data_IF_682981917084
#
_entry.id   IF_682981917084
#
_cell.length_a   1.000
_cell.length_b   1.000
_cell.length_c   1.000
_cell.angle_alpha   90.00
_cell.angle_beta   90.00
_cell.angle_gamma   90.00
#
_symmetry.space_group_name_H-M   'P 1'
#
loop_
_entity.id
_entity.type
_entity.pdbx_description
1 polymer ?
#
# COMPACT_ATOMS: atom_id res chain seq x y z
N UNK A 1 -5.08 11.18 10.59
CA UNK A 1 -4.37 11.89 9.81
C UNK A 1 -3.54 11.04 8.70
N UNK A 2 -3.43 11.45 7.42
CA UNK A 2 -2.78 10.32 6.79
C UNK A 2 -1.25 10.88 6.74
N UNK A 3 -0.63 9.40 7.23
CA UNK A 3 1.20 9.80 7.46
C UNK A 3 2.12 10.21 6.03
N UNK A 4 1.13 10.53 5.51
CA UNK A 4 2.00 10.64 4.21
C UNK A 4 3.37 11.53 3.74
N UNK A 5 4.12 11.26 3.97
CA UNK A 5 5.23 12.20 3.67
C UNK A 5 5.06 13.19 2.48
N UNK A 6 5.14 14.82 2.59
CA UNK A 6 5.03 15.43 1.35
C UNK A 6 6.41 16.35 1.28
N UNK A 7 7.08 16.45 -0.37
CA UNK A 7 8.33 17.19 -0.49
C UNK A 7 7.75 18.12 -1.56
N UNK A 8 7.92 19.66 -1.39
CA UNK A 8 7.23 20.69 -1.56
C UNK A 8 8.43 21.85 -1.96
N UNK A 9 8.67 22.08 -3.48
CA UNK A 9 9.39 23.05 -3.76
C UNK A 9 9.02 24.47 -4.44
N UNK A 10 9.36 25.51 -4.26
CA UNK A 10 8.62 26.46 -5.15
C UNK A 10 9.62 27.22 -5.78
N UNK A 11 10.17 27.90 -7.44
CA UNK A 11 10.69 28.62 -7.22
C UNK A 11 10.09 29.42 -8.14
N UNK A 12 10.52 30.48 -8.21
CA UNK A 12 9.80 31.85 -9.04
C UNK A 12 11.18 32.35 -9.78
N UNK A 13 10.89 32.56 -11.17
CA UNK A 13 11.86 32.53 -12.08
C UNK A 13 11.26 33.62 -13.29
N UNK A 14 12.39 34.39 -14.14
CA UNK A 14 11.37 35.23 -15.20
C UNK A 14 10.43 33.94 -15.85
N UNK A 15 9.48 34.51 -16.62
CA UNK A 15 8.72 33.64 -17.65
C UNK A 15 9.03 32.36 -18.28
N UNK A 16 10.08 32.88 -19.54
CA UNK A 16 10.55 32.28 -20.06
C UNK A 16 12.04 31.21 -19.58
N UNK A 17 12.03 31.67 -18.46
CA UNK A 17 13.53 30.83 -17.66
C UNK A 17 12.24 29.56 -17.11
N UNK A 18 11.27 30.25 -16.61
CA UNK A 18 10.24 29.09 -15.81
C UNK A 18 9.74 27.63 -16.67
N UNK A 19 9.76 28.06 -17.87
CA UNK A 19 9.16 27.17 -19.21
C UNK A 19 10.61 26.31 -19.52
N UNK A 20 12.07 27.10 -19.75
CA UNK A 20 13.00 25.96 -20.14
C UNK A 20 13.01 25.25 -18.75
N UNK A 21 13.05 25.86 -17.39
CA UNK A 21 13.35 25.09 -16.25
C UNK A 21 12.14 23.34 -16.35
N UNK A 22 10.93 23.95 -16.49
CA UNK A 22 9.82 22.55 -16.85
C UNK A 22 10.37 21.79 -17.44
N UNK A 23 10.54 22.36 -18.90
CA UNK A 23 11.08 20.89 -19.83
C UNK A 23 12.42 20.43 -19.29
N UNK A 24 13.30 21.25 -18.81
CA UNK A 24 14.56 20.24 -17.54
C UNK A 24 13.77 19.30 -16.83
N UNK A 25 13.12 19.60 -16.07
CA UNK A 25 12.26 18.53 -14.93
C UNK A 25 11.74 17.57 -15.27
N UNK A 26 11.03 17.59 -16.40
CA UNK A 26 10.31 16.72 -17.66
C UNK A 26 11.33 15.38 -18.27
N UNK A 27 12.57 16.47 -18.37
CA UNK A 27 13.36 15.45 -19.33
C UNK A 27 13.88 14.73 -18.81
N UNK A 28 14.57 15.17 -16.83
CA UNK A 28 14.86 14.48 -15.75
C UNK A 28 13.98 13.80 -15.16
N UNK A 29 13.07 13.86 -15.16
CA UNK A 29 11.93 12.82 -14.94
C UNK A 29 12.01 11.27 -15.59
N UNK A 30 12.27 11.62 -16.90
CA UNK A 30 12.41 10.34 -17.78
C UNK A 30 13.64 9.53 -17.12
N UNK A 31 14.66 9.50 -16.45
CA UNK A 31 16.00 9.71 -16.27
C UNK A 31 16.05 9.00 -14.57
N UNK A 32 14.83 9.01 -14.12
CA UNK A 32 14.03 8.58 -13.16
C UNK A 32 14.15 9.71 -11.41
N UNK A 33 14.95 11.19 -11.93
CA UNK A 33 14.84 12.33 -11.22
C UNK A 33 14.34 13.20 -11.38
N UNK A 34 14.27 14.53 -10.41
CA UNK A 34 13.69 15.63 -10.50
C UNK A 34 14.93 17.09 -10.32
N UNK A 35 15.47 17.53 -10.97
CA UNK A 35 16.26 18.67 -10.78
C UNK A 35 16.31 19.47 -10.45
N UNK A 36 15.31 20.41 -9.09
CA UNK A 36 14.79 21.69 -8.96
C UNK A 36 15.64 22.40 -8.18
N UNK A 37 15.74 23.90 -8.72
CA UNK A 37 16.97 24.46 -7.47
C UNK A 37 18.63 23.87 -7.75
N UNK A 38 18.76 23.05 -8.24
CA UNK A 38 19.77 22.31 -8.00
C UNK A 38 20.10 21.52 -7.39
N UNK A 39 18.74 20.89 -6.49
CA UNK A 39 18.45 19.34 -5.87
C UNK A 39 18.24 18.26 -6.46
N UNK A 40 18.84 17.30 -6.66
CA UNK A 40 18.67 16.39 -7.21
C UNK A 40 17.87 15.10 -6.31
N UNK A 41 16.52 15.06 -6.67
CA UNK A 41 15.49 14.63 -6.11
C UNK A 41 14.87 13.27 -6.67
N UNK A 42 15.54 11.76 -6.29
CA UNK A 42 14.84 10.75 -6.64
C UNK A 42 13.38 10.22 -6.87
N UNK A 43 12.95 10.26 -7.61
CA UNK A 43 11.72 9.50 -8.20
C UNK A 43 11.18 8.40 -8.03
N UNK A 44 12.18 7.24 -7.01
CA UNK A 44 12.07 6.48 -6.41
C UNK A 44 10.26 6.33 -5.12
N UNK A 45 9.32 5.54 -5.14
CA UNK A 45 7.99 5.40 -4.30
C UNK A 45 7.64 6.39 -4.53
N UNK A 46 7.42 7.58 -4.84
CA UNK A 46 6.25 8.44 -4.86
C UNK A 46 5.10 7.94 -5.66
N UNK A 47 4.01 8.06 -4.45
CA UNK A 47 2.79 8.11 -4.64
C UNK A 47 1.94 9.47 -5.70
N UNK A 48 2.49 10.72 -6.06
CA UNK A 48 1.80 11.30 -6.58
C UNK A 48 3.15 12.80 -7.18
N UNK A 49 2.87 13.07 -8.11
CA UNK A 49 3.66 14.13 -8.37
C UNK A 49 2.80 15.21 -9.28
N UNK A 50 2.37 16.84 -8.20
CA UNK A 50 1.92 17.79 -9.24
C UNK A 50 2.98 18.60 -9.49
N UNK A 51 2.90 19.26 -10.57
CA UNK A 51 3.70 20.21 -10.92
C UNK A 51 3.16 20.96 -11.42
N UNK A 52 3.10 22.51 -11.33
CA UNK A 52 1.96 23.54 -10.85
C UNK A 52 2.50 24.93 -11.48
N UNK A 53 2.47 25.50 -12.57
CA UNK A 53 3.14 27.37 -12.99
C UNK A 53 1.93 28.03 -12.49
N UNK A 54 2.43 29.08 -12.11
CA UNK A 54 1.49 30.37 -11.68
C UNK A 54 1.98 31.92 -12.23
N UNK A 55 1.69 32.32 -13.33
CA UNK A 55 2.25 33.43 -13.49
C UNK A 55 2.03 34.82 -12.79
N UNK A 56 3.08 35.80 -12.50
CA UNK A 56 3.04 36.45 -11.69
C UNK A 56 3.75 37.83 -12.30
N UNK A 57 3.06 38.65 -13.09
CA UNK A 57 3.77 39.24 -13.90
C UNK A 57 5.04 39.25 -14.82
N UNK A 58 6.11 39.31 -14.53
CA UNK A 58 7.28 39.27 -15.67
C UNK A 58 7.88 37.82 -14.87
N UNK A 59 7.29 37.44 -14.17
CA UNK A 59 7.99 36.17 -13.97
C UNK A 59 6.40 35.33 -13.49
N UNK A 60 6.96 34.05 -13.36
CA UNK A 60 6.49 32.58 -12.81
C UNK A 60 6.73 32.03 -11.72
N UNK A 61 5.85 31.51 -10.96
CA UNK A 61 6.03 30.54 -10.06
C UNK A 61 6.10 29.12 -10.29
N UNK A 62 7.00 28.30 -10.33
CA UNK A 62 7.11 26.79 -10.53
C UNK A 62 6.86 26.40 -9.10
N UNK A 63 5.97 25.14 -9.06
CA UNK A 63 5.54 24.18 -7.80
C UNK A 63 5.39 22.98 -7.88
N UNK A 64 6.40 22.30 -7.38
CA UNK A 64 6.69 20.89 -7.33
C UNK A 64 6.06 20.08 -6.48
N UNK A 65 5.32 19.45 -6.38
CA UNK A 65 4.84 18.51 -4.75
C UNK A 65 5.03 16.85 -5.42
N UNK A 66 5.75 16.64 -4.25
CA UNK A 66 6.04 14.93 -4.08
C UNK A 66 5.47 14.58 -3.06
N UNK A 67 4.47 13.39 -3.21
CA UNK A 67 3.96 13.00 -2.14
C UNK A 67 4.47 11.24 -2.05
N UNK A 68 4.59 11.02 -1.13
CA UNK A 68 5.25 9.90 -0.55
C UNK A 68 4.58 9.12 0.19
N UNK A 69 5.10 7.61 0.52
CA UNK A 69 3.97 6.75 1.22
C UNK A 69 4.60 6.82 2.53
N UNK A 70 3.67 6.96 3.46
CA UNK A 70 3.69 6.84 4.83
C UNK A 70 5.49 5.84 5.12
N UNK A 71 5.50 5.83 5.78
CA UNK A 71 6.67 4.89 6.33
C UNK A 71 6.47 4.62 8.08
N UNK A 72 6.94 3.42 8.71
CA UNK A 72 6.79 3.22 9.83
C UNK A 72 5.74 3.24 10.61
N UNK A 73 5.53 3.28 11.85
CA UNK A 73 4.40 3.20 12.52
C UNK A 73 3.14 4.17 11.64
N UNK A 74 2.92 5.10 11.15
CA UNK A 74 2.29 6.28 10.13
C UNK A 74 1.87 4.85 8.94
N UNK A 75 2.61 4.33 8.63
CA UNK A 75 2.49 3.38 7.65
C UNK A 75 0.77 2.05 7.92
N UNK A 76 1.27 2.16 9.07
CA UNK A 76 0.12 1.30 9.72
C UNK A 76 -1.20 2.13 9.58
N UNK A 77 -2.05 0.40 9.40
CA UNK A 77 -3.92 1.30 9.43
C UNK A 77 -3.81 1.46 10.64
N UNK A 78 -4.87 2.05 11.13
CA UNK A 78 -5.44 1.62 12.50
C UNK A 78 -6.62 0.87 12.67
N UNK A 79 -6.70 0.06 13.79
CA UNK A 79 -7.48 -1.28 13.52
C UNK A 79 -8.89 -0.51 13.19
N UNK A 80 -9.37 0.43 13.78
CA UNK A 80 -10.83 1.24 13.05
C UNK A 80 -10.68 1.58 11.58
N UNK A 81 -9.59 1.82 11.29
CA UNK A 81 -9.09 1.59 10.02
C UNK A 81 -9.30 0.86 8.73
N UNK A 82 -8.82 -0.62 9.85
CA UNK A 82 -9.25 -2.00 8.85
C UNK A 82 -10.65 -2.39 8.94
N UNK A 83 -11.37 -1.64 10.05
CA UNK A 83 -12.79 -2.07 10.06
C UNK A 83 -13.41 -1.12 9.17
N UNK A 84 -13.17 -0.52 8.86
CA UNK A 84 -14.23 0.75 8.14
C UNK A 84 -13.76 0.64 6.64
N UNK A 85 -12.74 0.22 6.45
CA UNK A 85 -12.05 -0.44 5.05
C UNK A 85 -12.85 -1.73 5.05
N UNK A 86 -13.16 -2.70 5.15
CA UNK A 86 -13.80 -3.87 5.39
C UNK A 86 -15.20 -3.32 5.01
N UNK A 87 -16.19 -2.64 5.94
CA UNK A 87 -17.37 -2.54 6.05
C UNK A 87 -17.55 -1.79 4.41
N UNK A 88 -17.09 -0.83 4.30
CA UNK A 88 -17.36 -0.55 2.57
C UNK A 88 -17.22 -1.77 1.96
N UNK A 89 -15.99 -1.97 1.49
CA UNK A 89 -15.72 -3.45 0.70
C UNK A 89 -16.90 -4.19 0.53
N UNK A 90 -17.96 -4.82 2.00
CA UNK A 90 -18.51 -5.61 2.38
C UNK A 90 -20.43 -4.96 1.10
N UNK A 91 -20.42 -3.44 1.55
CA UNK A 91 -21.19 -2.68 1.38
C UNK A 91 -21.24 -2.68 -0.05
N UNK A 92 -19.90 -2.79 -0.83
CA UNK A 92 -19.79 -2.18 -2.24
C UNK A 92 -20.43 -3.73 -3.05
N UNK A 93 -19.75 -4.85 -2.59
CA UNK A 93 -20.16 -6.03 -3.09
C UNK A 93 -21.50 -6.42 -2.96
N UNK A 94 -22.04 -6.43 -1.52
CA UNK A 94 -23.72 -6.28 -1.94
C UNK A 94 -24.36 -5.34 -2.41
N UNK A 95 -23.57 -4.23 -3.01
CA UNK A 95 -24.30 -3.27 -4.21
C UNK A 95 -24.30 -3.59 -5.64
N UNK A 96 -23.58 -4.41 -5.85
CA UNK A 96 -23.12 -5.04 -7.33
C UNK A 96 -24.59 -5.91 -7.58
N UNK A 97 -24.70 -5.76 -9.19
CA UNK A 97 -25.62 -6.24 -9.70
C UNK A 97 -24.87 -7.92 -10.13
N UNK A 98 -25.89 -8.96 -9.58
CA UNK A 98 -25.45 -10.01 -9.53
C UNK A 98 -25.07 -10.85 -10.82
N UNK A 99 -24.14 -10.68 -10.78
CA UNK A 99 -23.28 -11.74 -11.44
C UNK A 99 -21.60 -12.31 -11.03
N UNK A 100 -22.30 -13.40 -9.90
CA UNK A 100 -22.13 -15.17 -9.79
C UNK A 100 -22.21 -15.34 -9.02
N UNK A 101 -22.98 -16.30 -8.39
CA UNK A 101 -22.99 -16.90 -7.25
C UNK A 101 -21.93 -17.82 -7.30
N UNK A 102 -21.81 -17.98 -5.71
CA UNK A 102 -20.98 -18.97 -5.06
C UNK A 102 -20.50 -18.28 -3.85
N UNK A 103 -20.65 -18.65 -3.06
CA UNK A 103 -20.33 -18.41 -1.53
C UNK A 103 -21.43 -17.51 -0.48
N UNK A 104 -22.73 -17.47 -0.56
CA UNK A 104 -23.68 -17.35 0.21
C UNK A 104 -23.70 -18.10 0.85
N UNK A 105 -23.12 -18.57 2.24
CA UNK A 105 -22.94 -19.63 2.94
C UNK A 105 -22.25 -19.68 4.19
N UNK A 106 -22.76 -18.99 5.29
CA UNK A 106 -21.71 -18.88 6.16
C UNK A 106 -21.31 -20.22 7.19
N UNK A 107 -19.42 -19.87 7.28
CA UNK A 107 -19.03 -20.68 8.86
C UNK A 107 -19.09 -21.93 8.45
N UNK A 108 -17.85 -22.53 7.91
CA UNK A 108 -16.96 -23.50 8.26
C UNK A 108 -17.36 -24.77 7.12
N UNK A 109 -17.68 -24.26 6.41
CA UNK A 109 -17.66 -25.66 4.86
C UNK A 109 -16.36 -25.75 4.25
N UNK A 110 -15.81 -26.91 3.74
CA UNK A 110 -14.25 -27.21 3.23
C UNK A 110 -14.35 -27.48 1.59
N UNK A 111 -14.03 -26.98 0.66
CA UNK A 111 -13.93 -27.12 -0.46
C UNK A 111 -13.83 -29.20 -0.70
N UNK A 112 -14.26 -29.37 -1.83
CA UNK A 112 -14.05 -30.95 -1.51
C UNK A 112 -12.48 -31.00 -1.68
N UNK A 113 -11.74 -30.70 -1.65
CA UNK A 113 -10.03 -30.97 -2.13
C UNK A 113 -9.38 -31.05 -0.09
N UNK A 114 -10.55 -30.67 1.14
CA UNK A 114 -10.17 -30.48 2.07
C UNK A 114 -9.47 -28.98 2.39
N UNK A 115 -9.51 -27.74 1.51
CA UNK A 115 -9.02 -26.61 1.84
C UNK A 115 -10.03 -26.02 1.80
N UNK A 116 -9.64 -24.61 3.20
CA UNK A 116 -10.37 -24.10 3.54
C UNK A 116 -11.48 -23.29 2.42
N UNK A 117 -12.15 -22.57 2.62
CA UNK A 117 -13.45 -21.84 1.50
C UNK A 117 -12.28 -20.24 1.48
N UNK A 118 -11.88 -20.14 -0.08
CA UNK A 118 -11.62 -18.08 0.05
C UNK A 118 -12.20 -17.62 1.12
N UNK A 119 -13.29 -17.30 1.12
CA UNK A 119 -13.97 -16.30 1.40
C UNK A 119 -13.39 -16.47 3.14
N UNK A 120 -13.62 -17.96 3.92
CA UNK A 120 -13.74 -18.06 4.91
C UNK A 120 -11.96 -18.03 5.73
N UNK A 121 -10.75 -18.43 4.74
CA UNK A 121 -9.49 -17.84 4.36
C UNK A 121 -9.07 -16.35 4.73
N UNK A 122 -9.77 -15.24 4.17
CA UNK A 122 -9.82 -14.13 3.93
C UNK A 122 -10.03 -13.72 5.08
N UNK A 123 -10.97 -13.94 5.40
CA UNK A 123 -11.90 -13.68 7.01
C UNK A 123 -10.94 -14.01 8.00
N UNK A 124 -10.26 -15.35 8.64
CA UNK A 124 -9.40 -15.63 9.22
C UNK A 124 -8.23 -14.54 9.04
N UNK A 125 -7.71 -14.74 7.86
CA UNK A 125 -6.02 -13.87 7.47
C UNK A 125 -6.01 -12.11 8.26
N UNK A 126 -7.52 -11.43 7.59
CA UNK A 126 -7.79 -10.39 8.29
C UNK A 126 -7.74 -10.19 10.21
N UNK A 127 -8.69 -11.13 10.78
CA UNK A 127 -8.11 -11.21 12.12
C UNK A 127 -6.55 -11.48 13.04
N UNK A 128 -5.95 -11.59 11.93
CA UNK A 128 -4.46 -12.43 12.13
C UNK A 128 -3.88 -10.83 11.92
N UNK A 129 -4.20 -10.18 10.60
CA UNK A 129 -3.95 -9.02 10.57
C UNK A 129 -3.94 -7.99 11.25
N UNK A 130 -5.45 -7.77 11.87
CA UNK A 130 -5.35 -6.88 12.69
C UNK A 130 -4.94 -6.84 14.11
N UNK A 131 -4.61 -8.05 14.46
CA UNK A 131 -3.69 -8.77 15.89
C UNK A 131 -2.20 -7.63 15.73
N UNK A 132 -1.65 -8.17 14.48
CA UNK A 132 -0.36 -7.81 13.73
C UNK A 132 -0.14 -6.39 14.28
N UNK A 133 -0.94 -5.69 13.38
CA UNK A 133 -1.57 -4.07 13.41
C UNK A 133 -0.99 -3.88 15.09
N UNK A 134 -2.20 -3.88 15.67
CA UNK A 134 -2.25 -4.08 17.25
C UNK A 134 -1.28 -3.86 18.08
N UNK A 135 0.00 -4.91 17.66
CA UNK A 135 0.75 -5.26 18.88
C UNK A 135 1.73 -4.40 17.93
N UNK A 136 2.39 -3.84 16.99
CA UNK A 136 3.50 -3.18 15.86
C UNK A 136 3.24 -1.58 16.84
N UNK A 137 1.65 -1.40 16.92
CA UNK A 137 0.97 -0.02 17.03
C UNK A 137 1.57 0.28 18.18
N UNK A 138 1.69 -0.64 19.08
CA UNK A 138 2.44 -0.69 20.34
C UNK A 138 3.69 -0.57 20.73
N UNK A 139 4.08 -0.80 19.43
CA UNK A 139 5.69 -0.86 19.61
C UNK A 139 5.72 -1.77 20.15
N UNK A 140 5.39 -3.31 20.32
CA UNK A 140 5.26 -4.67 20.80
C UNK A 140 6.06 -5.80 19.31
N UNK A 141 6.44 -6.54 20.25
CA UNK A 141 6.26 -7.71 19.05
C UNK A 141 5.09 -8.70 19.18
N UNK A 142 4.28 -9.11 17.92
CA UNK A 142 3.41 -10.13 17.68
C UNK A 142 3.37 -11.13 18.19
N UNK A 143 2.29 -11.96 18.86
CA UNK A 143 2.24 -13.38 19.49
C UNK A 143 3.37 -13.89 17.68
N UNK A 144 3.64 -15.14 18.35
CA UNK A 144 4.15 -15.83 17.49
C UNK A 144 3.53 -16.18 16.47
N UNK A 145 2.44 -17.25 17.20
CA UNK A 145 1.28 -18.03 16.69
C UNK A 145 0.76 -17.03 15.76
N UNK A 146 0.26 -15.95 16.18
CA UNK A 146 -0.36 -14.72 15.14
C UNK A 146 0.19 -14.81 13.94
N UNK A 147 1.53 -14.51 14.22
CA UNK A 147 2.52 -14.35 12.81
C UNK A 147 2.59 -15.57 11.74
N UNK A 148 2.71 -16.60 12.54
CA UNK A 148 2.81 -17.88 11.72
C UNK A 148 1.46 -17.93 11.07
N UNK A 149 0.31 -17.76 12.10
CA UNK A 149 -0.82 -18.37 10.68
C UNK A 149 -0.93 -17.36 10.32
N UNK A 150 -0.61 -16.20 9.61
CA UNK A 150 -0.94 -15.01 8.95
C UNK A 150 -0.16 -15.29 7.95
N UNK A 151 1.36 -15.86 7.86
CA UNK A 151 2.16 -16.50 6.86
C UNK A 151 1.28 -17.32 6.06
N UNK A 152 1.09 -18.67 7.21
CA UNK A 152 0.47 -19.86 6.65
C UNK A 152 -1.06 -19.09 5.68
N UNK A 153 -1.59 -18.87 6.29
CA UNK A 153 -2.58 -18.03 5.53
C UNK A 153 -2.47 -17.40 4.02
N UNK A 154 -1.44 -16.41 4.09
CA UNK A 154 -1.00 -15.73 3.39
C UNK A 154 -0.51 -16.03 2.23
N UNK A 155 0.57 -17.39 2.37
CA UNK A 155 0.78 -18.26 1.05
C UNK A 155 -0.04 -19.33 0.79
N UNK A 156 -1.68 -19.90 1.76
CA UNK A 156 -1.90 -20.58 1.30
C UNK A 156 -3.44 -19.54 0.12
N UNK A 157 -3.54 -18.58 0.50
CA UNK A 157 -4.00 -17.28 -0.37
C UNK A 157 -3.41 -17.47 -1.79
N UNK A 158 -2.19 -17.23 -2.16
CA UNK A 158 -1.29 -17.04 -3.04
C UNK A 158 -1.47 -18.24 -3.84
N UNK A 159 -2.37 -19.55 -3.04
CA UNK A 159 -2.63 -20.68 -4.09
C UNK A 159 -3.66 -20.96 -4.73
N UNK A 160 -4.28 -19.78 -4.92
CA UNK A 160 -5.70 -19.53 -5.51
C UNK A 160 -5.52 -19.11 -6.65
N UNK A 161 -5.80 -19.59 -7.22
CA UNK A 161 -5.93 -19.25 -9.07
C UNK A 161 -7.32 -18.15 -9.36
N UNK A 162 -6.54 -17.27 -10.20
CA UNK A 162 -7.74 -16.13 -10.93
C UNK A 162 -8.07 -15.02 -9.79
N UNK A 163 -7.59 -14.65 -8.77
CA UNK A 163 -8.08 -13.58 -7.06
C UNK A 163 -7.07 -12.29 -7.37
N UNK A 164 -5.77 -12.98 -8.12
CA UNK A 164 -4.96 -11.80 -8.42
C UNK A 164 -3.39 -12.04 -8.53
N UNK A 165 -3.58 -13.47 -9.73
CA UNK A 165 -2.20 -14.06 -9.53
C UNK A 165 -0.51 -13.09 -10.34
N UNK A 166 -1.12 -11.94 -11.38
CA UNK A 166 0.01 -10.59 -11.20
C UNK A 166 0.76 -9.99 -10.08
N UNK A 167 0.01 -10.12 -9.09
CA UNK A 167 0.64 -9.48 -7.66
C UNK A 167 1.19 -10.54 -6.82
N UNK A 168 0.66 -11.82 -6.88
CA UNK A 168 1.20 -12.86 -5.65
C UNK A 168 2.83 -13.06 -5.86
N UNK A 169 3.83 -13.07 -6.84
CA UNK A 169 4.87 -13.73 -6.25
C UNK A 169 5.51 -12.44 -5.88
N UNK A 170 4.99 -11.08 -5.78
CA UNK A 170 5.79 -9.65 -5.12
C UNK A 170 5.05 -9.51 -3.60
N UNK A 171 4.02 -10.03 -3.74
CA UNK A 171 3.15 -10.43 -2.52
C UNK A 171 4.16 -11.58 -1.33
N UNK A 172 4.14 -12.87 -1.59
CA UNK A 172 4.94 -13.94 -1.08
C UNK A 172 6.32 -13.56 -0.81
N UNK A 173 7.27 -12.60 -1.68
CA UNK A 173 8.24 -12.06 -1.39
C UNK A 173 8.06 -11.05 -0.52
N UNK A 174 6.94 -10.56 -0.09
CA UNK A 174 7.21 -9.71 1.28
C UNK A 174 6.39 -10.66 2.44
N UNK A 175 5.81 -11.78 2.56
CA UNK A 175 5.61 -12.71 3.55
C UNK A 175 6.34 -13.08 3.66
N UNK A 176 7.68 -13.62 2.87
CA UNK A 176 9.15 -14.22 3.55
C UNK A 176 9.70 -12.88 4.35
N UNK A 177 9.76 -11.64 3.55
CA UNK A 177 10.54 -10.85 5.01
C UNK A 177 10.02 -10.44 6.10
N UNK A 178 8.34 -10.66 5.84
CA UNK A 178 7.90 -10.85 7.58
C UNK A 178 8.34 -12.25 7.88
N UNK A 179 8.44 -12.87 7.67
CA UNK A 179 8.94 -14.44 8.22
C UNK A 179 10.69 -14.16 8.82
N UNK A 180 11.15 -13.61 7.78
CA UNK A 180 12.84 -13.21 8.59
C UNK A 180 12.64 -12.21 9.94
N UNK A 181 12.17 -11.02 9.56
CA UNK A 181 12.04 -9.82 10.66
C UNK A 181 11.29 -10.65 11.73
N UNK A 182 10.18 -11.39 11.94
CA UNK A 182 10.05 -12.41 12.59
C UNK A 182 10.71 -13.12 13.71
N UNK A 183 10.99 -13.77 12.75
CA UNK A 183 12.95 -14.48 13.39
C UNK A 183 13.66 -14.17 14.15
N UNK A 184 13.87 -12.88 13.69
CA UNK A 184 15.03 -11.72 13.71
C UNK A 184 14.34 -10.96 15.26
N UNK A 185 12.96 -11.02 15.29
CA UNK A 185 12.69 -10.23 16.11
C UNK A 185 12.56 -8.71 16.23
N UNK A 186 12.66 -8.20 14.69
CA UNK A 186 13.00 -7.02 14.12
C UNK A 186 11.53 -6.05 14.33
N UNK A 187 10.77 -5.71 15.25
CA UNK A 187 9.97 -4.87 15.28
C UNK A 187 9.78 -3.57 14.08
N UNK A 188 10.95 -3.34 13.91
CA UNK A 188 10.62 -2.07 12.90
C UNK A 188 10.49 -2.48 11.71
N UNK A 189 11.37 -3.87 11.00
CA UNK A 189 11.40 -4.05 9.81
C UNK A 189 9.98 -5.03 9.96
N UNK A 190 9.46 -5.64 10.58
CA UNK A 190 7.86 -6.16 10.89
C UNK A 190 7.20 -5.00 10.48
N UNK A 191 7.53 -4.19 11.24
CA UNK A 191 6.13 -3.05 10.83
C UNK A 191 6.25 -2.47 9.22
N UNK A 192 7.64 -2.31 8.89
CA UNK A 192 7.01 -2.28 7.43
C UNK A 192 6.75 -2.66 6.51
N UNK A 193 6.81 -4.65 6.80
CA UNK A 193 6.86 -4.84 6.00
C UNK A 193 5.07 -5.28 6.03
N UNK A 194 4.78 -5.21 6.94
CA UNK A 194 3.04 -5.32 7.79
C UNK A 194 2.36 -4.19 6.58
N UNK A 195 3.10 -2.62 7.07
CA UNK A 195 2.39 -1.69 6.25
C UNK A 195 2.92 -1.72 4.94
N UNK A 196 3.73 -2.67 3.96
CA UNK A 196 3.62 -3.05 2.59
C UNK A 196 2.81 -3.73 1.90
N UNK A 197 2.38 -5.04 2.98
CA UNK A 197 1.20 -6.22 2.56
C UNK A 197 0.23 -5.52 2.52
N UNK A 198 -0.49 -4.14 3.62
CA UNK A 198 -1.51 -3.31 3.57
C UNK A 198 -1.81 -2.61 1.89
N UNK A 199 -0.65 -2.56 1.33
CA UNK A 199 -0.64 -1.28 0.27
C UNK A 199 -0.65 -1.96 -0.82
N UNK A 200 0.25 -3.40 -0.70
CA UNK A 200 -0.04 -4.07 -2.04
C UNK A 200 -1.43 -4.70 -2.17
N UNK A 201 -2.27 -5.24 -1.31
CA UNK A 201 -3.33 -5.44 -0.87
C UNK A 201 -4.41 -4.09 -1.49
N UNK A 202 -4.56 -3.12 -1.22
CA UNK A 202 -5.28 -2.24 -1.44
C UNK A 202 -5.17 -2.00 -2.75
N UNK A 203 -3.41 -1.95 -3.43
CA UNK A 203 -3.50 -1.70 -4.97
C UNK A 203 -4.08 -2.75 -5.71
N UNK A 204 -4.18 -4.09 -5.14
CA UNK A 204 -4.50 -5.30 -6.09
C UNK A 204 -6.07 -5.12 -6.18
N UNK A 205 -6.70 -4.75 -5.15
CA UNK A 205 -8.18 -4.05 -4.84
C UNK A 205 -8.73 -3.19 -5.88
N UNK A 206 -8.06 -2.15 -6.07
CA UNK A 206 -8.38 -1.08 -6.61
C UNK A 206 -8.54 -1.27 -8.26
N UNK A 207 -7.15 -2.45 -8.63
CA UNK A 207 -7.07 -3.13 -10.04
C UNK A 207 -8.02 -3.74 -10.40
N UNK A 208 -8.85 -4.67 -9.16
CA UNK A 208 -9.85 -5.78 -9.19
C UNK A 208 -11.31 -5.71 -8.33
N UNK A 209 -11.63 -4.22 -7.86
CA UNK A 209 -12.59 -4.17 -7.62
C UNK A 209 -14.06 -3.70 -8.27
#
# INVERSE_FOLDING_TARGET
>A
MSGSRKRKFELVLPRVEALATLAGLTAQAAAGNLVIGGEVVPLDDFMSLKIGIKHLGASSMLKVRLKYPAVGLDALPTPAGVDREDAAREAALAAAPEAVAADAGGGGAVEPEGRPRYKGLKKRMKHFFKALVVSLRAGQAPDRDVVAAFIADSRLMTSFPGKGDAFYPAYDAEVDRLEEAAAAGDIAAMTASVAALDRMKKECHSRHA
#
